data_IF_949442760952
#
_entry.id   IF_949442760952
#
_cell.length_a   1.000
_cell.length_b   1.000
_cell.length_c   1.000
_cell.angle_alpha   90.00
_cell.angle_beta   90.00
_cell.angle_gamma   90.00
#
_symmetry.space_group_name_H-M   'P 1'
#
loop_
_entity.id
_entity.type
_entity.pdbx_description
1 polymer ?
#
# COMPACT_ATOMS: atom_id res chain seq x y z
N UNK A 1 -22.38 -2.28 -5.20
CA UNK A 1 -20.65 -2.55 -5.24
C UNK A 1 -20.73 -4.23 -5.54
N UNK A 2 -20.38 -4.69 -6.61
CA UNK A 2 -20.24 -6.46 -7.31
C UNK A 2 -18.76 -6.70 -6.49
N UNK A 3 -18.78 -7.57 -4.85
CA UNK A 3 -17.61 -8.10 -4.76
C UNK A 3 -18.10 -9.44 -5.51
N UNK A 4 -16.51 -9.52 -6.17
CA UNK A 4 -16.32 -11.05 -7.19
C UNK A 4 -15.88 -11.94 -6.64
N UNK A 5 -17.07 -12.70 -6.03
CA UNK A 5 -17.38 -14.14 -5.69
C UNK A 5 -16.50 -14.76 -5.91
N UNK A 6 -15.31 -15.18 -5.68
CA UNK A 6 -14.42 -16.39 -5.85
C UNK A 6 -14.73 -17.87 -5.30
N UNK A 7 -14.54 -18.72 -6.25
CA UNK A 7 -14.70 -20.14 -5.93
C UNK A 7 -13.85 -20.55 -4.55
N UNK A 8 -14.30 -21.25 -3.97
CA UNK A 8 -12.93 -21.74 -2.53
C UNK A 8 -11.71 -22.42 -3.99
N UNK A 9 -12.21 -23.29 -4.91
CA UNK A 9 -10.61 -23.47 -5.43
C UNK A 9 -9.50 -22.40 -5.76
N UNK A 10 -10.17 -21.07 -5.95
CA UNK A 10 -10.03 -19.66 -6.59
C UNK A 10 -8.49 -19.57 -4.87
N UNK A 11 -9.78 -19.57 -4.25
CA UNK A 11 -9.22 -19.11 -3.22
C UNK A 11 -7.95 -19.74 -2.53
N UNK A 12 -8.02 -21.61 -2.60
CA UNK A 12 -6.92 -22.68 -2.08
C UNK A 12 -5.89 -22.57 -3.35
N UNK A 13 -5.83 -22.47 -4.52
CA UNK A 13 -4.99 -21.72 -5.15
C UNK A 13 -4.00 -20.24 -4.94
N UNK A 14 -4.97 -19.50 -4.57
CA UNK A 14 -4.15 -18.03 -4.02
C UNK A 14 -3.60 -18.18 -2.83
N UNK A 15 -3.48 -19.27 -1.99
CA UNK A 15 -3.31 -19.19 -1.05
C UNK A 15 -1.66 -20.02 -0.90
N UNK A 16 -1.84 -21.13 -2.16
CA UNK A 16 -0.49 -21.69 -2.60
C UNK A 16 -0.03 -20.78 -3.33
N UNK A 17 -0.49 -20.23 -4.24
CA UNK A 17 0.69 -18.85 -5.02
C UNK A 17 1.32 -17.84 -3.94
N UNK A 18 0.32 -17.57 -2.48
CA UNK A 18 0.87 -16.86 -1.55
C UNK A 18 2.02 -16.88 -1.02
N UNK A 19 2.07 -18.68 -0.42
CA UNK A 19 3.40 -19.31 -0.02
C UNK A 19 4.58 -19.35 -1.27
N UNK A 20 3.80 -19.45 -1.76
CA UNK A 20 4.92 -20.32 -3.62
C UNK A 20 5.90 -18.85 -3.80
N UNK A 21 4.97 -17.49 -3.83
CA UNK A 21 6.19 -16.06 -4.16
C UNK A 21 6.80 -16.18 -2.90
N UNK A 22 6.47 -16.28 -1.91
CA UNK A 22 7.32 -15.82 -0.41
C UNK A 22 8.66 -16.64 -0.56
N UNK A 23 8.56 -18.00 -0.81
CA UNK A 23 9.37 -18.41 -0.67
C UNK A 23 10.85 -18.48 -2.39
N UNK A 24 9.93 -18.06 -2.91
CA UNK A 24 10.97 -18.14 -4.55
C UNK A 24 11.30 -16.42 -4.28
N UNK A 25 11.08 -15.39 -3.66
CA UNK A 25 11.74 -14.32 -3.09
C UNK A 25 12.88 -14.53 -2.16
N UNK A 26 12.40 -15.75 -1.22
CA UNK A 26 13.27 -15.84 -0.21
C UNK A 26 14.79 -16.79 -1.12
N UNK A 27 14.36 -17.29 -1.64
CA UNK A 27 15.50 -18.03 -2.70
C UNK A 27 16.48 -17.18 -3.74
N UNK A 28 15.87 -15.70 -3.76
CA UNK A 28 16.21 -15.00 -4.64
C UNK A 28 16.13 -14.70 -6.46
N UNK A 29 14.88 -15.65 -6.57
CA UNK A 29 14.12 -16.26 -7.82
C UNK A 29 12.81 -14.79 -8.09
N UNK A 30 13.49 -13.45 -8.03
CA UNK A 30 12.14 -12.22 -8.27
C UNK A 30 11.82 -12.44 -9.52
N UNK A 31 12.00 -13.13 -10.68
CA UNK A 31 10.89 -13.36 -11.99
C UNK A 31 10.29 -14.01 -11.58
N UNK A 32 10.50 -15.45 -10.71
CA UNK A 32 9.00 -16.20 -10.20
C UNK A 32 8.49 -15.50 -9.52
N UNK A 33 9.02 -14.60 -8.45
CA UNK A 33 8.15 -14.15 -7.42
C UNK A 33 6.98 -13.22 -7.89
N UNK A 34 7.98 -12.62 -8.91
CA UNK A 34 7.50 -11.39 -9.79
C UNK A 34 5.89 -12.05 -10.41
N UNK A 35 5.70 -13.01 -11.34
CA UNK A 35 4.81 -13.71 -11.60
C UNK A 35 3.88 -14.11 -11.02
N UNK A 36 4.27 -14.65 -9.55
CA UNK A 36 3.31 -14.90 -8.86
C UNK A 36 2.78 -13.73 -8.24
N UNK A 37 2.78 -12.84 -8.00
CA UNK A 37 2.45 -11.24 -7.33
C UNK A 37 1.67 -10.94 -8.34
N UNK A 38 1.81 -10.69 -9.38
CA UNK A 38 1.14 -10.16 -10.86
C UNK A 38 -0.31 -10.89 -10.77
N UNK A 39 -0.39 -12.44 -11.05
CA UNK A 39 -1.45 -13.18 -10.71
C UNK A 39 -2.57 -12.07 -9.01
N UNK A 40 -1.47 -12.71 -8.24
CA UNK A 40 -2.27 -12.41 -7.41
C UNK A 40 -3.22 -11.47 -7.17
N UNK A 41 -2.19 -10.18 -7.66
CA UNK A 41 -2.63 -8.76 -7.71
C UNK A 41 -4.19 -8.75 -8.66
N UNK A 42 -3.94 -9.36 -9.61
CA UNK A 42 -5.15 -9.51 -10.82
C UNK A 42 -6.30 -9.91 -9.85
N UNK A 43 -6.39 -11.07 -9.15
CA UNK A 43 -7.50 -11.43 -8.24
C UNK A 43 -7.99 -10.86 -7.11
N UNK A 44 -6.95 -9.56 -7.07
CA UNK A 44 -7.32 -8.52 -5.77
C UNK A 44 -6.55 -8.41 -4.82
N UNK A 45 -5.37 -9.45 -4.81
CA UNK A 45 -4.73 -9.09 -2.94
C UNK A 45 -3.83 -8.00 -3.08
N UNK A 46 -4.74 -6.99 -2.41
CA UNK A 46 -3.82 -6.34 -2.00
C UNK A 46 -2.28 -5.96 -1.23
N UNK A 47 -2.10 -7.03 -0.51
CA UNK A 47 -0.63 -7.52 -0.28
C UNK A 47 0.20 -7.61 -1.36
N UNK A 48 -0.06 -8.14 -2.49
CA UNK A 48 0.77 -8.68 -3.31
C UNK A 48 0.88 -7.02 -4.41
N UNK A 49 0.12 -6.23 -4.41
CA UNK A 49 0.31 -4.82 -4.99
C UNK A 49 1.56 -4.14 -4.15
N UNK A 50 1.48 -4.55 -2.98
CA UNK A 50 2.09 -3.87 -2.22
C UNK A 50 3.80 -4.46 -2.14
N UNK A 51 3.89 -5.93 -2.57
CA UNK A 51 5.29 -6.26 -3.14
C UNK A 51 5.48 -6.01 -4.50
N UNK A 52 4.48 -6.06 -5.05
CA UNK A 52 5.01 -5.62 -6.53
C UNK A 52 5.50 -4.21 -7.05
N UNK A 53 4.79 -3.09 -5.88
CA UNK A 53 5.90 -1.63 -5.94
C UNK A 53 7.21 -2.26 -5.09
N UNK A 54 7.17 -2.73 -4.26
CA UNK A 54 8.56 -3.15 -3.36
C UNK A 54 9.70 -3.59 -4.70
N UNK A 55 9.05 -4.63 -5.41
CA UNK A 55 9.67 -5.21 -6.23
C UNK A 55 10.87 -3.83 -7.42
N UNK A 56 9.59 -2.99 -7.98
CA UNK A 56 9.86 -2.13 -8.92
C UNK A 56 11.12 -0.95 -8.27
N UNK A 57 10.74 -0.81 -7.10
CA UNK A 57 11.61 0.15 -5.88
C UNK A 57 12.82 -0.14 -6.38
N UNK A 58 13.05 -1.38 -5.73
CA UNK A 58 13.96 -1.93 -5.67
C UNK A 58 14.84 -2.26 -6.78
N UNK A 59 14.61 -2.16 -8.23
CA UNK A 59 14.89 -2.61 -9.17
C UNK A 59 15.34 -4.06 -9.45
N UNK A 60 14.47 -5.09 -8.57
CA UNK A 60 14.18 -6.67 -9.00
C UNK A 60 13.98 -7.22 -10.06
N UNK A 61 13.11 -6.11 -10.62
CA UNK A 61 12.32 -6.34 -11.87
C UNK A 61 12.67 -5.19 -13.16
N UNK A 62 11.94 -5.80 -14.34
CA UNK A 62 12.55 -4.48 -14.97
C UNK A 62 11.51 -3.65 -14.57
N UNK A 63 12.12 -1.93 -14.65
CA UNK A 63 10.85 -1.32 -14.11
C UNK A 63 10.13 -0.67 -15.46
N UNK A 64 9.31 -0.63 -15.41
CA UNK A 64 8.59 0.76 -16.60
C UNK A 64 8.44 2.14 -15.59
N UNK A 65 8.20 3.07 -16.23
CA UNK A 65 7.98 4.04 -16.10
C UNK A 65 6.13 4.41 -15.19
N UNK A 66 6.17 4.62 -13.77
CA UNK A 66 4.81 4.47 -13.05
C UNK A 66 4.51 3.23 -12.26
N UNK A 67 4.68 2.04 -12.44
CA UNK A 67 4.49 0.48 -12.57
C UNK A 67 4.74 0.60 -10.70
N UNK A 68 5.57 1.50 -10.35
CA UNK A 68 6.20 1.47 -8.95
C UNK A 68 4.51 2.26 -8.05
N UNK A 69 3.95 3.25 -8.46
CA UNK A 69 2.93 4.07 -8.07
C UNK A 69 1.68 4.02 -8.34
N UNK A 70 1.45 3.03 -9.43
CA UNK A 70 0.70 2.32 -9.63
C UNK A 70 0.10 0.61 -8.65
N UNK A 71 0.71 0.13 -8.49
CA UNK A 71 0.85 -0.51 -7.38
C UNK A 71 0.56 -0.19 -5.44
N UNK A 72 1.93 0.96 -5.99
CA UNK A 72 1.25 1.42 -4.23
C UNK A 72 -0.14 1.99 -4.07
N UNK A 73 -1.00 2.76 -5.20
CA UNK A 73 -2.07 3.07 -5.39
C UNK A 73 -3.12 2.13 -4.74
N UNK A 74 -3.51 0.98 -5.91
CA UNK A 74 -3.72 -0.18 -5.47
C UNK A 74 -3.85 -0.61 -4.36
N UNK A 75 -3.07 -0.89 -3.81
CA UNK A 75 -2.70 -1.58 -2.17
C UNK A 75 -2.94 -0.48 -1.36
N UNK A 76 -3.00 0.66 -1.43
CA UNK A 76 -3.78 1.77 -0.81
C UNK A 76 -5.10 2.17 -0.72
N UNK A 77 -5.73 1.84 -1.81
CA UNK A 77 -7.31 1.94 -2.15
C UNK A 77 -7.37 0.62 -1.66
N UNK A 78 -6.94 -0.41 -1.19
CA UNK A 78 -7.26 -1.65 -0.91
C UNK A 78 -6.96 -2.23 1.14
N UNK A 79 -6.84 -0.75 0.73
CA UNK A 79 -6.63 -1.14 2.86
C UNK A 79 -5.03 -1.32 3.14
N UNK A 80 -4.13 -0.94 2.48
CA UNK A 80 -2.90 -1.70 3.17
C UNK A 80 -2.04 -0.24 3.63
N UNK A 81 -2.19 -0.12 4.41
CA UNK A 81 -0.83 0.83 5.37
C UNK A 81 0.16 1.41 5.35
N UNK A 82 1.15 0.60 5.46
CA UNK A 82 2.35 0.39 4.40
C UNK A 82 2.26 1.23 3.12
N UNK A 83 1.61 0.62 2.23
CA UNK A 83 1.44 1.19 1.10
C UNK A 83 1.02 3.02 1.38
N UNK A 84 -0.09 3.18 2.04
CA UNK A 84 -0.54 4.70 1.82
C UNK A 84 0.66 5.44 2.40
N UNK A 85 1.47 4.88 3.55
CA UNK A 85 2.37 5.23 3.74
C UNK A 85 3.77 5.89 3.35
N UNK A 86 3.98 5.11 1.89
CA UNK A 86 4.45 5.19 0.89
C UNK A 86 4.30 6.26 -0.43
N UNK A 87 2.81 6.28 -0.45
CA UNK A 87 2.50 7.55 -1.12
C UNK A 87 2.73 8.64 -0.44
N UNK A 88 2.43 8.88 1.21
CA UNK A 88 2.56 9.91 2.08
C UNK A 88 4.29 10.45 1.39
N UNK A 89 5.08 9.61 1.59
CA UNK A 89 6.54 9.31 1.46
C UNK A 89 7.26 10.14 -0.13
N UNK A 90 6.49 9.54 -1.56
CA UNK A 90 6.36 9.82 -2.31
C UNK A 90 6.07 11.16 -3.02
N UNK A 91 4.50 11.70 -2.20
CA UNK A 91 4.18 12.65 -2.58
C UNK A 91 5.29 13.98 -1.57
N UNK A 92 5.32 13.53 -0.31
CA UNK A 92 6.39 14.75 0.25
C UNK A 92 8.08 14.89 -0.20
N UNK A 93 8.32 13.82 -1.25
CA UNK A 93 9.51 13.87 -1.88
C UNK A 93 9.27 14.83 -3.03
N UNK A 94 8.37 15.36 -3.80
CA UNK A 94 8.09 15.60 -4.92
C UNK A 94 7.30 17.40 -4.35
N UNK A 95 7.23 17.59 -3.12
CA UNK A 95 7.26 18.65 -3.06
C UNK A 95 5.42 19.01 -2.29
N UNK A 96 4.71 18.10 -2.72
CA UNK A 96 2.80 17.79 -2.52
C UNK A 96 3.15 17.92 -1.07
N UNK A 97 3.52 18.17 -0.40
CA UNK A 97 3.25 18.19 1.30
C UNK A 97 1.75 18.01 2.11
N UNK A 98 0.93 19.08 1.15
CA UNK A 98 -0.11 18.60 2.16
C UNK A 98 -0.88 17.55 1.34
N UNK A 99 -0.74 16.73 0.01
CA UNK A 99 -0.83 15.66 -0.88
C UNK A 99 -0.64 14.38 0.47
N UNK A 100 0.90 14.54 0.94
CA UNK A 100 2.02 14.08 1.63
C UNK A 100 1.18 13.80 3.15
N UNK A 101 0.64 15.23 3.58
CA UNK A 101 0.37 14.83 5.06
C UNK A 101 -1.55 14.18 5.47
N UNK A 102 -2.26 14.12 4.25
CA UNK A 102 -3.52 13.47 4.23
C UNK A 102 -2.79 11.95 3.88
N UNK A 103 -2.07 11.64 3.31
CA UNK A 103 -1.55 10.30 3.26
C UNK A 103 -1.41 9.39 4.17
N UNK A 104 0.16 9.95 4.85
CA UNK A 104 0.41 9.78 6.49
C UNK A 104 -0.74 9.58 7.71
N UNK A 105 -1.61 10.56 8.13
CA UNK A 105 -2.76 10.84 8.36
C UNK A 105 -3.85 9.41 8.38
N UNK A 106 -3.92 8.99 6.95
CA UNK A 106 -5.01 7.55 6.74
C UNK A 106 -4.23 6.76 7.06
N UNK A 107 -2.82 6.95 6.83
CA UNK A 107 -1.39 5.73 7.14
C UNK A 107 -1.64 5.22 8.49
N UNK A 108 -1.58 6.53 9.53
CA UNK A 108 -1.52 6.68 10.99
C UNK A 108 -3.09 5.91 10.99
N UNK A 109 -4.12 6.55 11.09
CA UNK A 109 -5.56 6.05 11.60
C UNK A 109 -5.61 4.28 11.23
N UNK A 110 -4.87 3.80 10.41
CA UNK A 110 -4.88 2.25 9.77
C UNK A 110 -3.96 1.46 10.83
N UNK A 111 -3.39 2.17 11.79
CA UNK A 111 -2.05 1.95 12.59
C UNK A 111 -0.84 1.60 12.37
N UNK A 112 -0.81 2.57 11.05
CA UNK A 112 1.22 2.84 10.80
C UNK A 112 1.81 3.80 11.68
N UNK A 113 2.22 3.75 12.98
CA UNK A 113 2.87 4.22 13.76
C UNK A 113 4.19 5.22 13.11
N UNK A 114 4.80 4.69 12.27
CA UNK A 114 5.32 5.18 11.50
C UNK A 114 5.34 6.43 11.46
N UNK A 115 4.19 6.64 10.16
CA UNK A 115 3.30 7.65 9.71
C UNK A 115 3.38 8.99 10.79
N UNK A 116 2.69 8.46 12.17
CA UNK A 116 2.62 9.42 13.12
C UNK A 116 3.97 9.91 13.51
N UNK A 117 4.68 9.03 13.96
CA UNK A 117 5.95 9.68 14.21
C UNK A 117 6.90 10.40 13.21
N UNK A 118 6.69 10.57 12.07
CA UNK A 118 7.11 11.30 11.05
C UNK A 118 6.53 12.51 10.76
N UNK A 119 4.83 12.56 11.18
CA UNK A 119 4.45 13.62 11.52
C UNK A 119 4.72 14.81 12.45
N UNK A 120 5.12 13.94 13.89
CA UNK A 120 5.53 14.67 15.05
C UNK A 120 6.57 15.12 14.47
N UNK A 121 7.38 14.63 14.26
CA UNK A 121 8.92 14.87 13.44
C UNK A 121 8.93 16.14 13.50
N UNK A 122 8.35 16.23 11.88
CA UNK A 122 7.98 17.61 10.81
C UNK A 122 7.45 18.17 11.23
N UNK A 123 5.85 18.76 12.52
CA UNK A 123 5.39 19.72 12.52
C UNK A 123 4.94 19.38 14.00
N UNK A 124 5.46 18.86 14.77
CA UNK A 124 5.58 19.07 16.36
C UNK A 124 4.28 19.26 16.95
N UNK A 125 3.95 19.84 17.78
CA UNK A 125 2.73 19.71 18.60
C UNK A 125 1.30 20.55 17.74
N UNK A 126 1.66 20.93 16.69
CA UNK A 126 0.61 21.94 15.99
C UNK A 126 -0.50 20.70 15.02
N UNK A 127 0.36 19.53 15.04
CA UNK A 127 -0.31 18.38 14.55
C UNK A 127 -2.08 17.65 15.47
N UNK A 128 -2.15 18.16 16.16
CA UNK A 128 -2.50 17.79 17.35
C UNK A 128 -4.18 18.12 16.62
N UNK A 129 -4.19 19.10 16.62
CA UNK A 129 -5.53 19.84 15.80
C UNK A 129 -6.17 19.45 14.71
N UNK A 130 -5.27 19.57 13.61
CA UNK A 130 -5.18 18.90 12.68
C UNK A 130 -5.37 17.62 12.03
N UNK A 131 -4.79 16.75 12.83
CA UNK A 131 -5.43 15.42 12.79
C UNK A 131 -6.78 15.06 13.71
N UNK A 132 -7.31 15.82 14.67
CA UNK A 132 -8.70 15.80 14.99
C UNK A 132 -9.37 16.62 14.12
N UNK A 133 -9.27 17.79 13.59
CA UNK A 133 -10.19 17.61 12.39
C UNK A 133 -10.26 17.02 11.28
N UNK A 134 -9.50 16.30 10.88
CA UNK A 134 -9.33 15.41 9.61
C UNK A 134 -10.08 14.19 9.92
N UNK A 135 -9.63 13.51 11.34
CA UNK A 135 -10.13 11.88 12.14
C UNK A 135 -11.91 12.23 11.93
N UNK A 136 -12.61 13.66 12.14
CA UNK A 136 -14.07 13.98 12.60
C UNK A 136 -14.50 14.36 10.81
N UNK A 137 -13.52 15.04 10.13
CA UNK A 137 -14.20 14.95 8.37
C UNK A 137 -14.09 13.32 8.03
N UNK A 138 -13.39 12.37 7.83
CA UNK A 138 -13.66 11.04 7.71
C UNK A 138 -14.64 10.18 8.26
N UNK A 139 -14.97 10.40 10.05
CA UNK A 139 -16.46 10.16 10.29
C UNK A 139 -17.91 10.57 9.69
N UNK A 140 -17.96 12.08 9.29
CA UNK A 140 -18.76 12.31 8.67
C UNK A 140 -18.85 12.33 6.97
N UNK A 141 -19.79 11.00 6.87
CA UNK A 141 -20.49 10.80 5.73
C UNK A 141 -22.16 9.95 6.33
N UNK A 142 -22.82 10.70 6.88
CA UNK A 142 -23.85 10.42 7.01
C UNK A 142 -24.57 9.71 5.58
N UNK A 143 -25.29 8.82 5.35
CA UNK A 143 -25.65 7.64 4.02
C UNK A 143 -27.09 8.81 3.72
#
# INVERSE_FOLDING_TARGET
>A
MSGKSYSQHERACMKRAVELRAEQYKKGDYSSAFGYYVKAAELGDVDAHYRLSLMYYLGKVLRRMGEEIYHLEEAAIGGHPTARCGLGCHEWRNGNTERAVKHLIIAASMGHDGSIKFLMMNFGGDLSAKMTLLLLSVHIRPL
#
